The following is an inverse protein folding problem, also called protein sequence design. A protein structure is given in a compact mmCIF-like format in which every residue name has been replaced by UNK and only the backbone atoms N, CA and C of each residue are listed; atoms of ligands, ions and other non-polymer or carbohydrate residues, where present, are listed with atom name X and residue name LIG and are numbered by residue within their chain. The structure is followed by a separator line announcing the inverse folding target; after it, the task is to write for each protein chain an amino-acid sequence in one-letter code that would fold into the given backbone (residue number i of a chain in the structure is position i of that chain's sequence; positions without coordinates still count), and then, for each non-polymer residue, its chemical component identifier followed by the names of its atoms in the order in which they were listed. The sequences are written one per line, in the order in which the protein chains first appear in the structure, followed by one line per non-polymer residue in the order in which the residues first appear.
data_IF_437796181376
#
_entry.id   IF_437796181376
#
_cell.length_a   1.000
_cell.length_b   1.000
_cell.length_c   1.000
_cell.angle_alpha   90.00
_cell.angle_beta   90.00
_cell.angle_gamma   90.00
#
_symmetry.space_group_name_H-M   'P 1'
#
loop_
_entity.id
_entity.type
_entity.pdbx_description
1 polymer ?
#
# COMPACT_ATOMS: atom_id res chain seq x y z
N UNK A 1 -8.00 -32.01 24.39
CA UNK A 1 -6.45 -32.23 24.05
C UNK A 1 -5.31 -32.33 23.02
N UNK A 2 -4.53 -31.46 22.65
CA UNK A 2 -3.80 -32.06 22.03
C UNK A 2 -3.37 -30.38 21.07
N UNK A 3 -2.01 -30.09 21.84
CA UNK A 3 -1.59 -28.76 21.42
C UNK A 3 -0.53 -29.08 20.16
N UNK A 4 -0.39 -28.05 19.30
CA UNK A 4 0.79 -28.51 18.39
C UNK A 4 1.61 -26.90 18.47
N UNK A 5 2.33 -27.44 19.10
CA UNK A 5 4.24 -26.45 19.12
C UNK A 5 4.29 -26.16 17.54
N UNK A 6 4.56 -25.17 17.39
CA UNK A 6 5.40 -24.34 16.24
C UNK A 6 6.67 -24.13 16.30
N UNK A 7 7.53 -24.95 16.10
CA UNK A 7 9.06 -24.25 16.59
C UNK A 7 9.67 -23.47 15.69
N UNK A 8 10.52 -22.64 16.38
CA UNK A 8 10.98 -21.42 15.59
C UNK A 8 12.21 -21.91 15.24
N UNK A 9 12.96 -21.27 14.31
CA UNK A 9 14.18 -21.68 14.01
C UNK A 9 14.78 -19.84 13.75
N UNK A 10 15.71 -19.99 14.68
CA UNK A 10 16.76 -18.60 14.74
C UNK A 10 17.69 -18.99 13.66
N UNK A 11 17.65 -18.36 12.40
CA UNK A 11 19.18 -18.16 11.67
C UNK A 11 20.15 -16.78 12.34
N UNK A 12 21.08 -17.10 13.15
CA UNK A 12 22.11 -16.09 13.35
C UNK A 12 22.86 -15.54 12.33
N UNK A 13 23.65 -14.41 12.15
CA UNK A 13 24.39 -14.48 11.37
C UNK A 13 25.85 -15.02 11.58
N UNK A 14 26.78 -14.48 10.52
CA UNK A 14 27.96 -14.52 10.46
C UNK A 14 29.29 -15.61 9.39
N UNK A 15 29.68 -15.34 8.52
CA UNK A 15 31.13 -15.76 8.91
C UNK A 15 31.72 -15.75 6.69
N UNK A 16 32.65 -14.28 6.73
CA UNK A 16 33.55 -14.38 5.72
C UNK A 16 35.11 -14.74 6.27
N UNK A 17 35.53 -15.69 5.59
CA UNK A 17 36.63 -16.17 5.82
C UNK A 17 37.95 -16.02 4.45
N UNK A 18 38.77 -15.41 4.47
CA UNK A 18 39.84 -15.04 3.90
C UNK A 18 40.30 -15.86 2.30
N UNK A 19 41.03 -14.61 1.97
CA UNK A 19 41.81 -15.81 1.13
C UNK A 19 43.01 -14.37 0.49
N UNK A 20 44.12 -13.84 1.01
CA UNK A 20 45.00 -13.68 0.32
C UNK A 20 45.48 -12.72 -0.59
N UNK A 21 46.27 -11.82 -0.57
CA UNK A 21 47.51 -11.50 -1.25
C UNK A 21 48.34 -11.84 -1.96
N UNK A 22 47.98 -11.55 -2.90
CA UNK A 22 49.07 -11.87 -4.31
C UNK A 22 48.75 -11.47 -5.78
N UNK A 23 50.07 -10.86 -6.76
CA UNK A 23 49.65 -10.19 -7.72
C UNK A 23 49.73 -8.87 -8.14
N UNK A 24 50.80 -8.30 -7.27
CA UNK A 24 51.43 -6.90 -7.54
C UNK A 24 52.68 -7.06 -8.62
N UNK A 25 52.40 -7.51 -9.89
CA UNK A 25 53.50 -6.70 -10.83
C UNK A 25 53.00 -6.58 -12.14
N UNK A 26 52.12 -6.30 -12.86
CA UNK A 26 51.86 -5.35 -14.41
C UNK A 26 50.91 -4.37 -14.54
N UNK A 27 50.98 -3.40 -13.44
CA UNK A 27 50.12 -1.97 -13.78
C UNK A 27 50.73 -1.02 -14.41
N UNK A 28 51.99 -0.85 -14.23
CA UNK A 28 52.91 0.07 -14.71
C UNK A 28 52.72 0.28 -16.40
N UNK A 29 52.83 -0.65 -17.24
CA UNK A 29 52.49 -0.87 -18.87
C UNK A 29 51.29 -0.34 -19.15
N UNK A 30 50.66 -0.58 -18.62
CA UNK A 30 48.88 -0.39 -19.20
C UNK A 30 48.49 1.04 -18.42
N UNK A 31 49.51 1.80 -17.81
CA UNK A 31 49.26 3.66 -17.53
C UNK A 31 49.57 4.46 -19.07
N UNK A 32 50.69 3.82 -19.45
CA UNK A 32 51.29 4.44 -20.73
C UNK A 32 50.56 4.80 -21.70
N UNK A 33 49.62 3.64 -21.94
CA UNK A 33 48.56 3.36 -23.16
C UNK A 33 47.31 3.97 -22.99
N UNK A 34 47.55 4.24 -21.98
CA UNK A 34 45.57 4.73 -21.36
C UNK A 34 46.00 6.71 -21.49
N UNK A 35 46.98 7.02 -21.36
CA UNK A 35 47.36 8.55 -21.35
C UNK A 35 47.65 8.57 -22.68
N UNK A 36 48.17 8.07 -23.74
CA UNK A 36 48.19 8.14 -25.19
C UNK A 36 46.91 8.21 -25.70
N UNK A 37 45.94 7.46 -25.74
CA UNK A 37 44.40 7.57 -25.94
C UNK A 37 43.73 8.96 -25.22
N UNK A 38 44.08 9.52 -24.38
CA UNK A 38 43.31 10.97 -24.21
C UNK A 38 43.78 11.96 -24.45
N UNK A 39 44.58 12.31 -25.40
CA UNK A 39 45.08 13.79 -26.42
C UNK A 39 44.57 14.12 -27.43
N UNK A 40 43.40 13.01 -27.62
CA UNK A 40 42.63 13.62 -28.79
C UNK A 40 41.17 13.43 -28.72
N UNK A 41 40.47 14.41 -28.15
CA UNK A 41 39.01 14.34 -27.98
C UNK A 41 38.53 15.89 -27.24
N UNK A 42 39.57 17.26 -28.01
CA UNK A 42 38.90 18.58 -28.23
C UNK A 42 37.87 18.51 -28.59
N UNK A 43 36.57 17.84 -28.85
CA UNK A 43 35.09 17.94 -29.13
C UNK A 43 34.21 18.88 -28.27
N UNK A 44 33.91 19.65 -28.97
CA UNK A 44 32.45 20.26 -28.66
C UNK A 44 31.32 19.99 -27.51
N UNK A 45 31.86 20.31 -26.05
CA UNK A 45 30.83 20.13 -25.62
C UNK A 45 29.52 20.95 -25.99
N UNK A 46 28.87 19.97 -26.84
CA UNK A 46 27.16 20.53 -27.30
C UNK A 46 26.42 20.20 -25.93
N UNK A 47 25.75 21.13 -24.92
CA UNK A 47 25.02 20.91 -23.86
C UNK A 47 23.98 19.36 -24.53
N UNK A 48 24.12 18.34 -23.69
CA UNK A 48 23.15 17.40 -23.96
C UNK A 48 22.07 17.67 -23.50
N UNK A 49 21.31 17.99 -24.43
CA UNK A 49 19.99 18.13 -24.04
C UNK A 49 18.98 17.02 -24.34
N UNK A 50 18.02 16.78 -22.22
CA UNK A 50 17.79 15.70 -22.02
C UNK A 50 17.14 15.67 -22.33
N UNK A 51 16.59 14.15 -22.99
CA UNK A 51 15.42 14.04 -24.00
C UNK A 51 13.85 14.53 -23.17
N UNK A 52 13.17 15.23 -23.87
CA UNK A 52 11.63 15.69 -23.42
C UNK A 52 10.93 14.44 -22.51
N UNK A 53 10.73 14.84 -21.38
CA UNK A 53 10.18 14.09 -20.87
C UNK A 53 8.80 14.14 -21.28
N UNK A 54 8.25 13.07 -21.67
CA UNK A 54 6.79 13.04 -22.32
C UNK A 54 5.93 12.82 -20.98
N UNK A 55 4.96 13.92 -21.04
CA UNK A 55 4.10 14.17 -19.87
C UNK A 55 3.35 12.44 -19.66
N UNK A 56 3.54 12.12 -18.41
CA UNK A 56 2.87 10.35 -18.31
C UNK A 56 1.13 10.71 -18.37
N UNK A 57 0.92 9.60 -19.42
CA UNK A 57 -0.52 9.51 -20.18
C UNK A 57 -1.78 9.92 -18.98
N UNK A 58 -2.60 11.12 -19.06
CA UNK A 58 -3.27 10.73 -17.69
C UNK A 58 -4.37 9.54 -18.04
N UNK A 59 -4.25 8.74 -17.22
CA UNK A 59 -5.38 6.90 -17.32
C UNK A 59 -6.49 7.69 -17.07
N UNK A 60 -8.07 7.28 -17.30
CA UNK A 60 -8.86 7.74 -16.65
C UNK A 60 -9.30 6.80 -15.71
N UNK A 61 -9.63 7.83 -14.54
CA UNK A 61 -9.49 6.53 -12.93
C UNK A 61 -10.83 6.04 -12.49
N UNK A 62 -10.83 5.05 -12.04
CA UNK A 62 -12.21 4.41 -11.98
C UNK A 62 -13.10 5.08 -10.83
N UNK A 63 -14.46 4.76 -11.53
CA UNK A 63 -15.23 5.72 -10.67
C UNK A 63 -15.72 5.17 -9.42
N UNK A 64 -16.45 6.29 -8.54
CA UNK A 64 -16.73 6.22 -7.12
C UNK A 64 -17.99 4.84 -7.49
N UNK A 65 -17.17 3.87 -6.51
CA UNK A 65 -18.47 2.38 -6.78
C UNK A 65 -18.43 2.18 -5.72
N UNK A 66 -19.64 1.73 -4.84
CA UNK A 66 -19.86 0.63 -3.59
C UNK A 66 -19.58 -0.53 -4.21
N UNK A 67 -19.17 -1.93 -3.93
CA UNK A 67 -19.69 -2.85 -3.69
C UNK A 67 -19.99 -3.42 -2.76
N UNK A 68 -21.31 -3.70 -2.05
CA UNK A 68 -22.11 -4.59 -0.94
C UNK A 68 -21.48 -6.03 -1.15
N UNK A 69 -20.63 -6.28 -0.17
CA UNK A 69 -20.38 -7.84 -0.26
C UNK A 69 -19.12 -8.13 -1.25
N UNK A 70 -19.08 -9.55 -1.40
CA UNK A 70 -18.31 -9.99 -2.32
C UNK A 70 -19.65 -10.89 -3.24
N UNK A 71 -19.97 -10.47 -4.41
CA UNK A 71 -21.15 -10.95 -5.47
C UNK A 71 -22.15 -9.69 -5.74
N UNK A 72 -21.79 -8.52 -5.30
CA UNK A 72 -22.52 -7.34 -5.85
C UNK A 72 -24.08 -7.35 -4.87
N UNK A 73 -24.00 -7.60 -3.75
CA UNK A 73 -25.29 -7.71 -2.85
C UNK A 73 -25.91 -6.56 -3.04
N UNK A 74 -27.28 -6.91 -2.40
CA UNK A 74 -28.68 -6.18 -2.63
C UNK A 74 -28.42 -4.67 -1.89
N UNK A 75 -29.24 -3.96 -2.55
CA UNK A 75 -29.19 -2.30 -1.54
C UNK A 75 -29.80 -2.40 -0.57
N UNK A 76 -30.30 -3.56 0.58
CA UNK A 76 -30.87 -4.12 1.57
C UNK A 76 -30.18 -4.26 2.88
N UNK A 77 -28.81 -4.56 2.68
CA UNK A 77 -28.18 -5.41 3.79
C UNK A 77 -26.62 -4.08 4.03
N UNK A 78 -26.41 -4.22 5.43
CA UNK A 78 -25.00 -3.10 5.56
C UNK A 78 -24.14 -4.44 5.91
N UNK A 79 -22.73 -4.91 5.35
CA UNK A 79 -22.09 -5.71 5.57
C UNK A 79 -20.85 -4.93 5.47
N UNK A 80 -19.57 -5.47 6.92
CA UNK A 80 -18.79 -4.70 6.99
C UNK A 80 -17.68 -5.35 5.72
N UNK A 81 -17.15 -4.17 5.05
CA UNK A 81 -16.05 -4.66 3.90
C UNK A 81 -15.05 -5.55 4.52
N UNK A 82 -14.20 -4.85 5.48
CA UNK A 82 -13.30 -5.44 6.68
C UNK A 82 -13.63 -7.00 6.77
N UNK A 83 -13.08 -8.33 6.52
CA UNK A 83 -13.40 -9.67 6.88
C UNK A 83 -12.11 -9.57 7.92
N UNK A 84 -11.01 -9.38 7.89
CA UNK A 84 -9.65 -9.85 8.51
C UNK A 84 -9.05 -9.17 9.04
N UNK A 85 -8.45 -8.51 10.25
CA UNK A 85 -7.89 -7.53 10.85
C UNK A 85 -6.60 -8.77 11.59
N UNK A 86 -5.31 -8.05 10.74
CA UNK A 86 -3.87 -8.98 11.15
C UNK A 86 -3.28 -8.10 12.54
N UNK A 87 -2.85 -8.01 13.25
CA UNK A 87 -2.41 -7.02 14.57
C UNK A 87 -0.83 -7.58 14.51
N UNK A 88 0.09 -7.09 13.79
CA UNK A 88 1.43 -7.15 14.38
C UNK A 88 2.45 -7.00 15.54
N UNK A 89 2.82 -7.17 16.06
CA UNK A 89 3.83 -6.31 16.78
C UNK A 89 4.94 -7.50 17.58
N UNK A 90 6.08 -6.33 18.44
CA UNK A 90 7.20 -7.21 18.61
C UNK A 90 6.79 -7.41 20.37
N UNK A 91 7.06 -8.79 20.88
CA UNK A 91 7.19 -8.46 22.56
C UNK A 91 7.81 -7.61 23.52
N UNK A 92 9.26 -7.55 22.71
CA UNK A 92 10.32 -7.06 23.72
C UNK A 92 10.88 -5.57 22.92
N UNK A 93 10.20 -5.10 21.73
CA UNK A 93 10.92 -3.51 21.47
C UNK A 93 9.71 -2.83 22.20
N UNK A 94 10.05 -1.83 22.52
CA UNK A 94 9.37 -0.18 22.93
C UNK A 94 8.13 0.36 21.86
N UNK A 95 8.76 0.23 20.39
CA UNK A 95 7.54 0.57 20.01
C UNK A 95 6.31 0.17 19.68
N UNK A 96 6.16 -1.16 20.30
CA UNK A 96 5.36 -1.80 20.28
C UNK A 96 4.49 -1.74 21.75
N UNK A 97 5.12 -0.91 22.35
CA UNK A 97 4.54 -0.62 23.69
C UNK A 97 2.83 -0.51 24.36
N UNK A 98 2.52 0.25 22.99
CA UNK A 98 1.05 0.85 23.10
C UNK A 98 0.06 -0.15 22.72
N UNK A 99 0.75 -1.18 21.61
CA UNK A 99 0.38 -2.03 20.82
C UNK A 99 -0.12 -3.22 21.91
N UNK A 100 0.79 -3.42 22.66
CA UNK A 100 0.58 -4.68 23.68
C UNK A 100 -0.36 -4.50 24.82
N UNK A 101 -0.14 -2.87 25.07
CA UNK A 101 -1.51 -2.41 26.20
C UNK A 101 -2.65 -2.23 25.52
N UNK A 102 -2.76 -2.16 24.20
CA UNK A 102 -3.57 -2.68 23.93
C UNK A 102 -4.46 -3.79 23.70
N UNK A 103 -3.59 -4.85 23.45
CA UNK A 103 -3.86 -5.73 23.20
C UNK A 103 -4.24 -6.87 24.44
N UNK A 104 -3.76 -6.33 25.91
CA UNK A 104 -4.35 -6.78 26.78
C UNK A 104 -5.28 -6.62 27.51
N UNK A 105 -5.64 -4.91 27.14
CA UNK A 105 -6.86 -4.24 27.47
C UNK A 105 -8.14 -4.39 26.74
N UNK A 106 -7.80 -4.46 25.47
CA UNK A 106 -9.27 -3.91 24.64
C UNK A 106 -9.46 -4.77 23.67
N UNK A 107 -9.07 -5.71 23.41
CA UNK A 107 -8.90 -6.65 22.31
C UNK A 107 -10.24 -7.44 22.28
N UNK A 108 -10.42 -7.68 23.64
CA UNK A 108 -11.42 -8.79 23.79
C UNK A 108 -13.20 -8.06 23.19
N UNK A 109 -12.79 -6.44 24.09
CA UNK A 109 -14.32 -5.41 23.78
C UNK A 109 -14.27 -5.06 22.24
N UNK A 110 -13.35 -5.14 21.04
CA UNK A 110 -13.38 -5.33 19.69
C UNK A 110 -14.03 -6.48 18.80
N UNK A 111 -13.38 -7.66 19.19
CA UNK A 111 -13.39 -8.53 19.25
C UNK A 111 -15.40 -8.81 19.10
N UNK A 112 -16.07 -8.62 20.64
CA UNK A 112 -17.52 -8.59 20.80
C UNK A 112 -17.82 -7.53 20.07
N UNK A 113 -17.41 -6.87 20.18
CA UNK A 113 -18.00 -4.96 18.99
C UNK A 113 -18.22 -5.60 17.34
N UNK A 114 -17.18 -6.28 17.07
CA UNK A 114 -17.64 -6.70 15.67
C UNK A 114 -16.65 -8.06 15.49
N UNK A 115 -17.81 -8.98 15.65
CA UNK A 115 -17.90 -10.39 15.44
C UNK A 115 -17.76 -11.14 14.02
N UNK A 116 -18.30 -9.93 12.89
CA UNK A 116 -18.22 -10.11 11.81
C UNK A 116 -16.69 -10.71 11.47
N UNK A 117 -16.15 -9.97 11.90
CA UNK A 117 -14.20 -9.88 11.44
C UNK A 117 -13.53 -10.94 11.78
N UNK A 118 -12.62 -11.37 11.26
CA UNK A 118 -11.46 -12.36 12.33
C UNK A 118 -10.49 -11.29 12.75
N UNK A 119 -9.83 -11.77 13.84
CA UNK A 119 -9.02 -10.86 14.92
C UNK A 119 -7.92 -11.60 14.95
N UNK A 120 -7.00 -11.65 14.43
CA UNK A 120 -5.50 -12.28 14.37
C UNK A 120 -4.79 -11.51 14.67
N UNK A 121 -4.33 -12.14 15.85
CA UNK A 121 -2.69 -11.84 16.55
C UNK A 121 -1.61 -12.36 16.58
N UNK A 122 -0.46 -12.21 15.68
CA UNK A 122 0.66 -12.17 15.39
C UNK A 122 1.95 -11.71 15.89
N UNK A 123 2.95 -12.06 16.61
CA UNK A 123 4.10 -12.06 17.11
C UNK A 123 5.45 -11.78 15.82
N UNK A 124 5.93 -10.67 15.79
CA UNK A 124 6.95 -10.63 14.66
C UNK A 124 8.05 -9.72 15.37
N UNK A 125 9.18 -10.68 15.82
CA UNK A 125 10.58 -10.55 16.57
C UNK A 125 11.16 -9.09 15.20
N UNK A 126 12.11 -8.25 16.21
CA UNK A 126 12.71 -7.27 15.73
C UNK A 126 12.21 -6.61 14.52
N UNK A 127 10.38 -6.28 14.77
CA UNK A 127 9.90 -5.66 13.88
C UNK A 127 8.71 -4.65 14.51
N UNK A 128 8.72 -3.06 13.83
CA UNK A 128 7.57 -2.25 14.25
C UNK A 128 5.72 -2.76 13.73
N UNK A 129 5.57 -2.79 15.25
CA UNK A 129 3.77 -2.90 14.78
C UNK A 129 3.23 -2.35 13.82
N UNK A 130 2.37 -3.49 13.03
CA UNK A 130 1.59 -3.28 11.47
C UNK A 130 0.09 -3.77 11.84
N UNK A 131 -0.80 -2.85 11.35
CA UNK A 131 -2.10 -3.17 11.38
C UNK A 131 -2.47 -3.46 10.00
N UNK A 132 -2.71 -4.74 9.50
CA UNK A 132 -3.22 -5.21 8.28
C UNK A 132 -4.42 -5.57 8.25
N UNK A 133 -4.99 -4.81 7.50
CA UNK A 133 -6.71 -5.38 7.31
C UNK A 133 -6.79 -5.95 5.97
N UNK A 134 -7.60 -6.64 5.74
CA UNK A 134 -8.23 -7.22 4.72
C UNK A 134 -9.82 -7.56 4.30
N UNK A 135 -9.83 -6.78 2.68
CA UNK A 135 -11.20 -6.75 2.43
C UNK A 135 -11.90 -7.35 1.65
N UNK A 136 -13.20 -7.84 1.59
CA UNK A 136 -13.48 -8.17 0.87
C UNK A 136 -13.81 -8.38 -0.65
N UNK A 137 -13.08 -7.32 -1.15
CA UNK A 137 -12.63 -7.05 -2.65
C UNK A 137 -10.90 -7.30 -3.08
N UNK A 138 -10.69 -8.07 -1.67
CA UNK A 138 -8.88 -9.18 -1.92
C UNK A 138 -7.97 -8.05 -1.89
N UNK A 139 -8.54 -6.91 -1.77
CA UNK A 139 -7.25 -5.98 -1.11
C UNK A 139 -6.74 -5.90 0.32
N UNK A 140 -5.53 -5.74 0.76
CA UNK A 140 -4.91 -5.40 1.90
C UNK A 140 -5.05 -4.10 2.12
N UNK A 141 -5.07 -3.21 3.29
CA UNK A 141 -4.61 -1.95 3.68
C UNK A 141 -3.69 -2.11 4.47
N UNK A 142 -2.49 -1.55 5.08
CA UNK A 142 -1.61 -1.74 6.23
C UNK A 142 -1.41 -0.43 6.80
N UNK A 143 -1.61 -0.28 7.80
CA UNK A 143 -1.25 0.98 8.73
C UNK A 143 -0.03 0.49 9.69
N UNK A 144 1.31 1.42 9.77
CA UNK A 144 2.14 1.17 10.48
C UNK A 144 1.47 2.12 12.42
N UNK A 145 1.79 1.62 12.98
CA UNK A 145 1.32 1.95 14.23
C UNK A 145 2.85 2.12 15.72
N UNK A 146 3.80 2.48 14.91
CA UNK A 146 5.30 2.75 15.65
C UNK A 146 4.79 3.97 17.04
N UNK A 147 5.03 3.63 18.15
CA UNK A 147 5.29 4.59 19.39
C UNK A 147 3.67 5.41 19.19
N UNK A 148 2.44 4.23 18.94
CA UNK A 148 1.34 4.98 19.12
C UNK A 148 1.02 4.45 21.06
N UNK A 149 0.10 5.41 21.37
CA UNK A 149 -0.59 5.55 22.13
C UNK A 149 -1.24 4.57 22.08
N UNK A 150 -2.58 3.42 22.68
CA UNK A 150 -3.27 2.10 22.98
C UNK A 150 -4.66 3.34 22.23
N UNK A 151 -5.07 4.24 22.94
CA UNK A 151 -5.91 5.17 21.91
C UNK A 151 -6.19 5.56 20.87
N UNK A 152 -4.76 5.48 20.19
CA UNK A 152 -4.00 5.94 18.74
C UNK A 152 -4.05 4.45 18.16
N UNK A 153 -3.80 3.67 18.81
CA UNK A 153 -3.94 2.57 18.11
C UNK A 153 -5.62 1.98 17.79
N UNK A 154 -6.54 2.19 18.53
CA UNK A 154 -7.74 2.21 18.74
C UNK A 154 -8.48 3.06 17.16
N UNK A 155 -8.18 4.30 17.28
CA UNK A 155 -8.55 4.98 16.69
C UNK A 155 -8.14 4.54 15.06
N UNK A 156 -6.76 4.28 14.46
CA UNK A 156 -6.27 3.48 13.68
C UNK A 156 -7.26 2.32 13.17
N UNK A 157 -7.52 1.64 13.87
CA UNK A 157 -8.24 0.25 14.01
C UNK A 157 -9.72 0.29 13.50
N UNK A 158 -10.39 1.73 13.87
CA UNK A 158 -11.33 2.26 13.44
C UNK A 158 -11.25 2.59 12.27
N UNK A 159 -10.54 3.56 11.95
CA UNK A 159 -10.47 3.52 10.71
C UNK A 159 -9.67 2.51 9.51
N UNK A 160 -9.46 1.29 10.06
CA UNK A 160 -9.45 0.30 9.10
C UNK A 160 -10.40 -0.48 8.62
N UNK A 161 -11.77 -0.47 9.46
CA UNK A 161 -12.66 -1.00 9.44
C UNK A 161 -13.95 -0.48 8.88
N UNK A 162 -13.69 1.14 9.34
CA UNK A 162 -15.00 2.28 8.37
C UNK A 162 -14.52 2.27 7.17
N UNK A 163 -13.05 1.54 6.75
CA UNK A 163 -12.70 1.75 5.27
C UNK A 163 -13.30 0.83 4.18
N UNK A 164 -13.58 1.17 2.89
CA UNK A 164 -14.10 0.53 2.00
C UNK A 164 -13.19 -0.81 1.37
N UNK A 165 -11.82 -0.81 1.93
CA UNK A 165 -10.55 -1.36 1.07
C UNK A 165 -10.05 -0.77 -0.77
N UNK A 166 -11.16 0.31 -0.75
CA UNK A 166 -10.69 0.65 -2.04
C UNK A 166 -9.50 1.46 -1.63
N UNK A 167 -9.07 1.84 -2.85
CA UNK A 167 -7.61 2.69 -3.32
C UNK A 167 -7.96 3.91 -2.49
N UNK A 168 -7.41 5.07 -2.09
CA UNK A 168 -7.61 6.00 -1.50
C UNK A 168 -6.73 7.18 -2.35
N UNK A 169 -7.83 7.33 -3.34
CA UNK A 169 -7.49 8.41 -4.50
C UNK A 169 -8.24 10.32 -4.95
N UNK A 170 -7.81 11.38 -4.85
CA UNK A 170 -8.72 12.34 -4.90
C UNK A 170 -9.43 12.47 -5.73
N UNK A 171 -10.86 13.20 -5.06
CA UNK A 171 -11.92 12.98 -5.43
C UNK A 171 -12.45 14.55 -6.12
N UNK A 172 -11.18 15.23 -7.08
CA UNK A 172 -11.29 16.03 -7.74
C UNK A 172 -12.53 16.64 -8.72
N UNK A 173 -13.08 15.92 -9.59
CA UNK A 173 -14.05 15.99 -10.56
C UNK A 173 -15.45 15.50 -10.02
N UNK A 174 -15.32 14.62 -10.11
CA UNK A 174 -16.79 13.78 -9.83
C UNK A 174 -17.08 13.27 -7.97
N UNK A 175 -17.51 14.10 -7.32
CA UNK A 175 -17.38 13.76 -5.63
C UNK A 175 -18.75 12.68 -5.69
N UNK A 176 -19.65 12.66 -6.46
CA UNK A 176 -20.77 11.95 -6.96
C UNK A 176 -21.55 11.31 -7.52
N UNK A 177 -21.33 10.15 -7.97
CA UNK A 177 -21.94 9.20 -8.89
C UNK A 177 -22.82 8.26 -8.62
N UNK A 178 -23.90 8.28 -9.21
CA UNK A 178 -25.34 8.31 -9.76
C UNK A 178 -25.42 6.56 -10.94
N UNK A 179 -26.22 5.85 -10.44
CA UNK A 179 -26.45 5.09 -11.41
C UNK A 179 -27.54 5.51 -13.11
N UNK A 180 -28.06 6.45 -12.69
CA UNK A 180 -28.79 7.48 -13.66
C UNK A 180 -28.51 8.83 -13.62
N UNK A 181 -28.30 9.24 -14.85
CA UNK A 181 -27.88 10.44 -15.18
C UNK A 181 -28.52 11.46 -14.85
N UNK A 182 -30.20 11.32 -15.32
CA UNK A 182 -30.83 12.25 -15.48
C UNK A 182 -32.64 11.60 -15.44
N UNK A 183 -33.00 12.26 -14.33
CA UNK A 183 -34.56 11.90 -14.12
C UNK A 183 -34.89 11.56 -15.55
N UNK A 184 -35.12 12.65 -16.19
CA UNK A 184 -36.12 13.05 -17.43
C UNK A 184 -35.39 13.19 -18.74
N UNK A 185 -34.37 11.93 -18.94
CA UNK A 185 -33.79 12.26 -19.93
C UNK A 185 -32.05 13.23 -20.41
N UNK A 186 -31.84 12.31 -20.91
CA UNK A 186 -30.45 13.45 -21.42
C UNK A 186 -30.54 14.76 -22.42
N UNK A 187 -30.14 15.77 -21.87
CA UNK A 187 -30.34 16.94 -22.81
C UNK A 187 -29.45 16.18 -24.37
N UNK A 188 -30.67 16.73 -25.51
CA UNK A 188 -30.02 16.82 -26.59
C UNK A 188 -30.94 18.02 -27.66
N UNK A 189 -29.54 18.46 -28.53
CA UNK A 189 -29.66 20.01 -29.14
C UNK A 189 -31.34 19.38 -30.44
N UNK A 190 -31.68 17.91 -30.53
CA UNK A 190 -32.76 17.91 -30.97
C UNK A 190 -34.64 17.88 -30.40
N UNK A 191 -33.99 18.27 -28.90
CA UNK A 191 -35.15 18.57 -28.65
C UNK A 191 -35.51 20.18 -28.48
N UNK A 192 -34.71 21.04 -28.98
CA UNK A 192 -35.36 22.43 -29.19
C UNK A 192 -36.17 22.52 -30.60
N UNK A 193 -37.21 23.14 -30.61
CA UNK A 193 -38.25 23.66 -31.81
C UNK A 193 -36.62 24.28 -33.17
N UNK A 194 -35.90 24.84 -32.72
CA UNK A 194 -34.61 24.76 -33.85
C UNK A 194 -34.00 23.56 -34.25
N UNK A 195 -33.53 22.59 -33.41
CA UNK A 195 -32.72 21.70 -33.70
C UNK A 195 -34.01 20.33 -34.62
N UNK A 196 -35.07 20.45 -34.74
CA UNK A 196 -35.96 19.84 -35.31
C UNK A 196 -35.64 20.50 -36.62
N UNK A 197 -35.95 21.37 -36.83
CA UNK A 197 -35.43 22.38 -38.05
C UNK A 197 -34.99 21.90 -39.11
N UNK A 198 -33.80 21.44 -38.67
CA UNK A 198 -32.50 21.12 -39.07
C UNK A 198 -32.41 20.18 -39.64
N UNK A 199 -33.48 19.19 -39.80
CA UNK A 199 -32.62 18.17 -40.23
C UNK A 199 -34.22 18.08 -41.22
#
# INVERSE_FOLDING_TARGET
MRSTLAVLKYGSTSQYVGSTLAHLTSAAVTRAQALAAMSQAEGSATAQARPPVLPKPRLPRPPLTSRPAPGGGARGGFTLPCRKVLIHFCPEQASSAGVRTFLEKNVKDWAERFPTVEWVVSPRKARHPVLIAEYTNGRSKEICVRNREPSGVASKLQLLLDASGRKVVALKRRPVESANESARGIWSPLHTAEGRKAL
#
